data_IF_695578241094
#
_entry.id   IF_695578241094
#
_cell.length_a   1.000
_cell.length_b   1.000
_cell.length_c   1.000
_cell.angle_alpha   90.00
_cell.angle_beta   90.00
_cell.angle_gamma   90.00
#
_symmetry.space_group_name_H-M   'P 1'
#
loop_
_entity.id
_entity.type
_entity.pdbx_description
1 polymer ?
#
# COMPACT_ATOMS: atom_id res chain seq x y z
N UNK A 1 11.63 4.56 19.99
CA UNK A 1 12.00 4.64 18.42
C UNK A 1 11.66 3.31 18.18
N UNK A 2 10.44 2.75 17.85
CA UNK A 2 9.98 1.48 17.36
C UNK A 2 10.88 0.55 16.29
N UNK A 3 11.60 0.11 16.48
CA UNK A 3 12.61 -0.18 14.97
C UNK A 3 11.99 -0.61 13.82
N UNK A 4 12.16 0.04 12.88
CA UNK A 4 11.37 -1.05 11.48
C UNK A 4 11.27 -2.02 11.25
N UNK A 5 12.79 -3.01 11.69
CA UNK A 5 12.56 -4.45 11.75
C UNK A 5 11.49 -4.96 12.49
N UNK A 6 10.65 -4.13 13.69
CA UNK A 6 9.62 -5.19 14.29
C UNK A 6 8.10 -5.49 13.50
N UNK A 7 7.99 -4.33 12.36
CA UNK A 7 6.61 -4.15 11.58
C UNK A 7 6.80 -5.57 10.59
N UNK A 8 7.43 -6.20 9.93
CA UNK A 8 7.92 -7.06 8.34
C UNK A 8 8.70 -8.10 9.32
N UNK A 9 9.22 -8.32 10.48
CA UNK A 9 10.16 -9.82 10.62
C UNK A 9 9.34 -11.04 11.08
N UNK A 10 8.30 -10.50 11.78
CA UNK A 10 7.47 -12.11 12.12
C UNK A 10 5.98 -12.27 12.50
N UNK A 11 5.13 -11.00 10.73
CA UNK A 11 3.99 -11.11 10.39
C UNK A 11 3.38 -12.74 9.86
N UNK A 12 2.90 -13.04 10.60
CA UNK A 12 2.06 -14.44 10.31
C UNK A 12 0.78 -14.10 9.06
N UNK A 13 -0.17 -13.13 9.34
CA UNK A 13 -0.92 -12.43 8.07
C UNK A 13 0.11 -11.21 7.58
N UNK A 14 -0.69 -11.46 5.73
CA UNK A 14 -0.30 -10.40 5.38
C UNK A 14 -0.50 -9.11 5.58
N UNK A 15 -0.20 -8.00 5.56
CA UNK A 15 -0.63 -6.68 5.71
C UNK A 15 -2.01 -6.25 5.03
N UNK A 16 -2.80 -5.21 5.17
CA UNK A 16 -3.82 -4.67 4.58
C UNK A 16 -3.46 -4.05 3.31
N UNK A 17 -4.30 -4.16 1.95
CA UNK A 17 -3.36 -3.12 1.07
C UNK A 17 -4.13 -1.82 1.17
N UNK A 18 -3.44 -1.17 0.78
CA UNK A 18 -3.89 0.41 0.70
C UNK A 18 -4.94 0.12 -0.07
N UNK A 19 -5.33 -0.24 -0.86
CA UNK A 19 -6.31 -0.63 -1.92
C UNK A 19 -8.12 -0.98 -0.34
N UNK A 20 -7.64 -1.69 0.20
CA UNK A 20 -8.68 -1.33 1.05
C UNK A 20 -8.91 -0.81 2.18
N UNK A 21 -7.56 0.12 2.21
CA UNK A 21 -8.10 0.98 3.22
C UNK A 21 -8.37 2.30 2.27
N UNK A 22 -8.80 2.23 0.95
CA UNK A 22 -9.20 3.12 0.17
C UNK A 22 -10.47 3.10 -0.14
N UNK A 23 -11.00 1.40 -0.09
CA UNK A 23 -12.09 1.25 -0.28
C UNK A 23 -13.18 1.72 0.80
N UNK A 24 -12.66 1.65 2.09
CA UNK A 24 -13.18 1.85 3.36
C UNK A 24 -13.38 3.18 3.81
N UNK A 25 -12.29 4.24 3.11
CA UNK A 25 -12.63 5.50 3.43
C UNK A 25 -13.58 5.57 2.28
N UNK A 26 -13.85 5.40 1.42
CA UNK A 26 -14.95 5.72 0.41
C UNK A 26 -15.78 5.35 0.51
N UNK A 27 -15.99 4.19 1.53
CA UNK A 27 -17.46 3.99 2.20
C UNK A 27 -18.07 4.86 2.95
N UNK A 28 -16.95 5.20 4.15
CA UNK A 28 -17.40 6.32 5.12
C UNK A 28 -17.98 7.28 4.52
N UNK A 29 -17.37 7.92 3.59
CA UNK A 29 -17.12 9.12 2.51
C UNK A 29 -18.80 9.33 1.94
N UNK A 30 -19.38 7.90 1.95
CA UNK A 30 -19.83 7.47 0.71
C UNK A 30 -19.84 8.53 -0.99
N UNK A 31 -18.55 8.41 -0.97
CA UNK A 31 -17.83 8.53 -2.33
C UNK A 31 -17.80 7.03 -3.28
N UNK A 32 -17.98 7.40 -4.56
CA UNK A 32 -18.50 5.82 -5.68
C UNK A 32 -16.37 6.67 -5.98
N UNK A 33 -16.62 5.21 -6.19
CA UNK A 33 -14.34 4.86 -6.64
C UNK A 33 -14.42 5.96 -8.23
N UNK A 34 -15.55 5.81 -8.97
CA UNK A 34 -14.97 6.70 -10.40
C UNK A 34 -15.25 7.89 -9.85
N UNK A 35 -16.14 8.70 -9.07
CA UNK A 35 -16.00 9.82 -8.56
C UNK A 35 -14.74 10.14 -8.34
N UNK A 36 -14.20 9.81 -7.44
CA UNK A 36 -12.71 9.54 -6.53
C UNK A 36 -11.38 9.57 -7.67
N UNK A 37 -11.46 8.66 -8.31
CA UNK A 37 -10.82 8.44 -9.56
C UNK A 37 -10.44 9.88 -10.66
N UNK A 38 -11.74 10.37 -10.70
CA UNK A 38 -12.03 11.84 -11.29
C UNK A 38 -11.21 13.13 -10.71
N UNK A 39 -11.53 12.78 -8.73
CA UNK A 39 -10.96 13.92 -7.67
C UNK A 39 -9.12 14.28 -8.55
N UNK A 40 -8.59 12.50 -8.29
CA UNK A 40 -7.65 11.77 -8.08
C UNK A 40 -7.05 12.65 -9.95
N UNK A 41 -7.61 13.00 -10.91
CA UNK A 41 -7.36 12.60 -12.02
C UNK A 41 -6.43 11.72 -12.72
N UNK A 42 -7.26 10.33 -12.47
CA UNK A 42 -6.69 9.24 -12.56
C UNK A 42 -7.84 8.42 -13.87
N UNK A 43 -7.85 7.82 -14.91
CA UNK A 43 -9.05 6.59 -14.54
C UNK A 43 -9.51 6.00 -14.08
N UNK A 44 -10.58 5.61 -14.15
CA UNK A 44 -11.87 4.75 -13.31
C UNK A 44 -11.48 3.66 -12.82
N UNK A 45 -10.30 2.52 -14.43
CA UNK A 45 -9.99 1.11 -14.03
C UNK A 45 -9.15 1.39 -13.36
N UNK A 46 -8.08 3.03 -13.28
CA UNK A 46 -6.71 2.75 -12.06
C UNK A 46 -6.88 2.76 -10.91
N UNK A 47 -7.93 3.19 -10.12
CA UNK A 47 -8.97 2.60 -8.57
C UNK A 47 -9.17 1.64 -8.67
N UNK A 48 -9.50 1.50 -9.47
CA UNK A 48 -10.60 -0.30 -9.82
C UNK A 48 -9.53 -1.12 -9.05
N UNK A 49 -8.21 -1.02 -10.18
CA UNK A 49 -7.49 -1.92 -9.70
C UNK A 49 -6.59 -2.02 -8.61
N UNK A 50 -6.07 -0.81 -8.11
CA UNK A 50 -5.68 0.04 -6.46
C UNK A 50 -6.69 -0.71 -5.43
N UNK A 51 -8.10 -0.77 -5.64
CA UNK A 51 -9.15 -1.53 -4.74
C UNK A 51 -8.76 -2.99 -4.53
N UNK A 52 -8.56 -3.19 -5.60
CA UNK A 52 -8.67 -4.97 -5.66
C UNK A 52 -7.47 -5.50 -5.61
N UNK A 53 -6.89 -4.48 -5.47
CA UNK A 53 -5.48 -5.30 -5.13
C UNK A 53 -4.20 -5.44 -5.87
N UNK A 54 -4.69 -5.39 -7.13
CA UNK A 54 -4.02 -5.72 -8.18
C UNK A 54 -2.96 -4.81 -8.97
N UNK A 55 -3.04 -3.51 -8.49
CA UNK A 55 -2.05 -2.47 -8.83
C UNK A 55 -1.27 -1.93 -7.71
N UNK A 56 0.27 -1.71 -7.12
CA UNK A 56 0.38 -1.24 -6.25
C UNK A 56 0.01 0.20 -5.95
N UNK A 57 0.61 1.08 -5.04
CA UNK A 57 0.35 2.36 -5.07
C UNK A 57 2.16 2.52 -5.78
N UNK A 58 2.26 3.98 -6.78
CA UNK A 58 3.09 4.48 -6.75
C UNK A 58 3.50 5.76 -6.36
N UNK A 59 4.69 6.14 -6.45
CA UNK A 59 4.69 7.89 -5.42
C UNK A 59 3.93 8.77 -6.09
N UNK A 60 3.50 8.98 -7.50
CA UNK A 60 2.73 9.54 -7.92
C UNK A 60 1.57 9.18 -7.52
N UNK A 61 0.70 8.25 -7.19
CA UNK A 61 -0.73 8.17 -6.83
C UNK A 61 -0.52 8.28 -5.32
N UNK A 62 0.54 8.18 -5.11
CA UNK A 62 0.60 8.62 -3.11
C UNK A 62 0.26 10.04 -2.90
N UNK A 63 1.17 10.72 -3.81
CA UNK A 63 0.93 12.18 -4.06
C UNK A 63 -0.65 12.50 -3.88
N UNK A 64 -1.16 11.92 -4.76
CA UNK A 64 -2.27 12.70 -5.29
C UNK A 64 -3.61 11.97 -3.95
N UNK A 65 -3.16 10.53 -3.88
CA UNK A 65 -3.93 10.58 -2.36
C UNK A 65 -3.73 11.95 -1.49
N UNK A 66 -2.56 11.56 -0.75
CA UNK A 66 -2.29 12.37 -0.25
C UNK A 66 -2.61 13.93 0.04
N UNK A 67 -2.98 14.41 -1.08
CA UNK A 67 -3.27 15.66 -1.39
C UNK A 67 -5.00 15.60 -1.46
N UNK A 68 -5.97 14.69 -1.71
CA UNK A 68 -7.03 14.74 -2.19
C UNK A 68 -7.51 14.39 -0.75
N UNK A 69 -6.56 13.35 0.01
CA UNK A 69 -7.47 13.25 1.33
C UNK A 69 -6.58 14.18 2.76
N UNK A 70 -5.49 15.49 2.73
CA UNK A 70 -5.06 15.68 3.64
C UNK A 70 -4.21 14.97 4.19
N UNK A 71 -3.40 13.30 4.04
CA UNK A 71 -2.96 13.07 5.12
C UNK A 71 -1.62 12.37 4.90
N UNK A 72 -1.18 13.33 3.32
CA UNK A 72 -0.01 13.40 3.01
C UNK A 72 0.73 11.89 2.69
N UNK A 73 1.52 11.76 1.27
CA UNK A 73 1.83 10.87 0.50
C UNK A 73 2.47 9.89 1.23
N UNK A 74 3.26 10.16 2.62
CA UNK A 74 3.93 8.85 3.34
C UNK A 74 3.18 7.86 4.05
N UNK A 75 1.89 8.33 4.21
CA UNK A 75 1.13 7.18 4.86
C UNK A 75 0.73 6.08 3.81
N UNK A 76 0.58 6.41 2.58
CA UNK A 76 0.41 5.44 1.22
C UNK A 76 1.77 4.71 0.69
N UNK A 77 2.71 5.27 0.80
CA UNK A 77 3.79 4.74 0.20
C UNK A 77 4.36 3.47 1.61
N UNK A 78 4.17 4.30 2.62
CA UNK A 78 4.39 2.89 3.93
C UNK A 78 3.71 1.64 4.22
N UNK A 79 2.24 1.94 3.94
CA UNK A 79 1.39 0.88 3.36
C UNK A 79 1.74 -0.09 2.22
N UNK A 80 1.97 0.00 1.11
CA UNK A 80 2.40 -0.31 -0.14
C UNK A 80 3.51 -0.78 0.41
N UNK A 81 4.69 -0.40 1.03
CA UNK A 81 5.94 -0.77 1.54
C UNK A 81 5.93 -1.99 2.20
N UNK A 82 5.10 -2.04 3.56
CA UNK A 82 4.73 -3.33 4.07
C UNK A 82 4.12 -4.74 3.74
N UNK A 83 3.39 -4.29 2.19
CA UNK A 83 3.17 -5.27 1.67
C UNK A 83 3.95 -5.69 0.58
N UNK A 84 4.73 -4.84 0.12
CA UNK A 84 5.73 -5.11 -0.72
C UNK A 84 6.73 -6.24 0.15
N UNK A 85 7.41 -5.78 0.93
CA UNK A 85 8.26 -6.35 1.85
C UNK A 85 7.68 -8.00 2.38
N UNK A 86 6.56 -8.16 2.67
CA UNK A 86 5.77 -9.33 3.28
C UNK A 86 5.74 -10.27 1.83
N UNK A 87 5.21 -9.49 0.96
CA UNK A 87 5.27 -10.94 -0.19
C UNK A 87 6.44 -10.94 -0.78
N UNK A 88 7.68 -10.23 -0.69
CA UNK A 88 9.02 -10.55 -1.26
C UNK A 88 9.89 -11.45 -0.16
N UNK A 89 9.18 -11.30 1.15
CA UNK A 89 9.69 -11.71 2.10
C UNK A 89 9.30 -13.55 2.06
N UNK A 90 7.92 -13.50 1.96
CA UNK A 90 7.14 -15.10 1.83
C UNK A 90 7.78 -15.69 0.27
N UNK A 91 7.69 -15.18 -1.25
CA UNK A 91 8.17 -15.81 -2.18
C UNK A 91 9.76 -15.81 -2.12
N UNK A 92 10.94 -15.00 -1.49
CA UNK A 92 11.68 -15.29 -1.36
C UNK A 92 12.70 -15.80 -0.21
N UNK A 93 12.08 -16.53 0.89
CA UNK A 93 12.21 -16.90 1.88
C UNK A 93 13.61 -17.51 1.81
N UNK A 94 13.84 -18.40 1.24
CA UNK A 94 15.10 -19.49 1.12
C UNK A 94 16.24 -19.12 0.30
N UNK A 95 15.98 -18.20 -0.66
CA UNK A 95 17.02 -17.09 -0.82
C UNK A 95 17.36 -16.06 -0.22
N UNK A 96 16.72 -14.99 0.88
CA UNK A 96 17.01 -14.65 1.52
C UNK A 96 17.62 -15.05 2.79
N UNK A 97 17.40 -16.27 2.96
CA UNK A 97 18.24 -16.95 4.55
C UNK A 97 19.81 -17.24 3.76
N UNK A 98 20.27 -17.80 2.82
CA UNK A 98 21.23 -18.18 2.17
C UNK A 98 22.19 -16.49 2.10
N UNK A 99 21.87 -15.61 2.19
CA UNK A 99 22.35 -13.91 1.85
C UNK A 99 23.39 -14.13 3.45
N UNK A 100 24.55 -14.35 3.39
CA UNK A 100 25.11 -13.74 4.89
C UNK A 100 25.07 -12.59 5.83
N UNK A 101 24.95 -12.70 7.07
CA UNK A 101 24.79 -11.02 7.75
C UNK A 101 26.26 -10.93 7.69
N UNK A 102 26.60 -9.55 7.52
CA UNK A 102 28.00 -9.06 7.65
C UNK A 102 28.17 -7.85 9.05
N UNK A 103 27.42 -8.25 9.57
CA UNK A 103 27.68 -7.45 11.22
C UNK A 103 26.50 -7.48 12.07
#
# INVERSE_FOLDING_TARGET
MNNLQDITQNRLVRPIHPGEVIADILDDLEINPNNFAEMLGISNQTIQEIINGEKSITVDMAIRLGKALGNGSRLWLNLQQKIDVWDALQSHKEEYNKVMTLM
#
